data_IF_047494264803
#
_entry.id   IF_047494264803
#
_cell.length_a   1.000
_cell.length_b   1.000
_cell.length_c   1.000
_cell.angle_alpha   90.00
_cell.angle_beta   90.00
_cell.angle_gamma   90.00
#
_symmetry.space_group_name_H-M   'P 1'
#
loop_
_entity.id
_entity.type
_entity.pdbx_description
1 polymer ?
#
# COMPACT_ATOMS: atom_id res chain seq x y z
N UNK A 1 23.24 -9.06 28.64
CA UNK A 1 22.59 -7.90 28.05
C UNK A 1 23.04 -7.12 27.57
N UNK A 2 23.38 -7.14 25.82
CA UNK A 2 24.36 -6.05 25.34
C UNK A 2 23.89 -5.06 24.82
N UNK A 3 24.15 -3.36 25.56
CA UNK A 3 23.84 -2.54 25.04
C UNK A 3 23.97 -2.19 23.87
N UNK A 4 24.73 -2.39 22.81
CA UNK A 4 24.32 -2.24 21.90
C UNK A 4 22.87 -2.50 20.94
N UNK A 5 21.90 -3.11 21.44
CA UNK A 5 20.31 -3.62 20.82
C UNK A 5 19.68 -2.44 21.10
N UNK A 6 19.96 -1.61 21.80
CA UNK A 6 18.68 -0.48 22.01
C UNK A 6 19.20 0.41 21.02
N UNK A 7 20.03 0.70 21.00
CA UNK A 7 20.84 2.04 19.98
C UNK A 7 19.78 2.00 18.68
N UNK A 8 19.47 0.50 17.98
CA UNK A 8 18.88 0.59 16.49
C UNK A 8 17.51 0.97 16.64
N UNK A 9 17.06 0.30 17.63
CA UNK A 9 15.55 0.55 17.60
C UNK A 9 15.18 2.77 17.29
N UNK A 10 15.98 3.03 17.55
CA UNK A 10 15.77 4.20 17.64
C UNK A 10 15.47 5.05 16.20
N UNK A 11 16.09 4.48 15.07
CA UNK A 11 15.77 4.92 13.62
C UNK A 11 14.92 3.99 12.88
N UNK A 12 14.23 3.33 13.22
CA UNK A 12 13.00 2.78 12.69
C UNK A 12 11.86 3.14 13.03
N UNK A 13 11.19 3.90 11.67
CA UNK A 13 9.80 4.50 12.36
C UNK A 13 8.88 3.27 12.24
N UNK A 14 8.46 2.81 13.66
CA UNK A 14 7.62 1.59 13.80
C UNK A 14 6.43 2.20 14.50
N UNK A 15 5.36 1.58 14.24
CA UNK A 15 4.06 1.84 15.46
C UNK A 15 3.66 0.43 15.82
N UNK A 16 2.33 0.39 16.55
CA UNK A 16 1.47 -0.27 17.26
C UNK A 16 0.33 -0.34 16.88
N UNK A 17 0.09 -1.43 15.96
CA UNK A 17 -1.68 -1.32 15.60
C UNK A 17 -2.30 -2.02 16.41
N UNK A 18 -2.27 -3.25 16.67
CA UNK A 18 -3.18 -3.64 18.02
C UNK A 18 -2.14 -4.98 18.44
N UNK A 19 -2.65 -5.30 19.51
CA UNK A 19 -2.00 -6.45 19.88
C UNK A 19 -1.38 -7.73 19.40
N UNK A 20 -0.20 -7.91 18.86
CA UNK A 20 0.52 -9.01 17.96
C UNK A 20 0.23 -8.44 16.50
N UNK A 21 0.20 -7.17 16.48
CA UNK A 21 0.37 -6.53 15.21
C UNK A 21 1.11 -4.90 15.29
N UNK A 22 2.56 -4.68 14.55
CA UNK A 22 3.30 -3.83 14.49
C UNK A 22 3.01 -3.57 13.13
N UNK A 23 3.36 -2.57 12.73
CA UNK A 23 4.10 -1.60 11.16
C UNK A 23 5.29 -0.80 11.63
N UNK A 24 5.84 -0.63 10.47
CA UNK A 24 6.75 -0.08 10.37
C UNK A 24 6.40 0.96 8.72
N UNK A 25 7.10 1.80 8.55
CA UNK A 25 6.86 2.78 7.44
C UNK A 25 8.30 3.40 6.90
N UNK A 26 8.00 3.37 5.90
CA UNK A 26 9.33 3.57 5.18
C UNK A 26 8.85 4.87 3.90
N UNK A 27 8.81 6.36 4.67
CA UNK A 27 8.75 7.10 3.60
C UNK A 27 7.11 7.25 3.85
N UNK A 28 6.47 6.85 2.81
CA UNK A 28 5.17 7.00 3.15
C UNK A 28 3.84 5.93 3.33
N UNK A 29 4.75 4.92 2.37
CA UNK A 29 4.05 3.49 2.92
C UNK A 29 4.31 2.26 4.16
N UNK A 30 3.40 1.94 4.51
CA UNK A 30 3.39 1.22 5.75
C UNK A 30 3.33 -0.50 5.44
N UNK A 31 3.94 -1.25 6.21
CA UNK A 31 4.21 -2.33 6.04
C UNK A 31 4.15 -3.17 7.31
N UNK A 32 3.50 -4.17 7.77
CA UNK A 32 2.89 -4.65 8.69
C UNK A 32 3.35 -5.99 9.09
N UNK A 33 3.58 -6.03 10.53
CA UNK A 33 3.95 -7.57 11.07
C UNK A 33 2.64 -8.20 12.14
N UNK A 34 1.88 -9.23 11.23
CA UNK A 34 1.58 -9.88 12.29
C UNK A 34 1.60 -11.20 13.28
N UNK A 35 1.66 -11.23 14.13
CA UNK A 35 2.25 -12.24 15.30
C UNK A 35 0.80 -13.61 15.10
N UNK A 36 1.07 -14.84 14.96
CA UNK A 36 0.65 -15.88 15.11
C UNK A 36 1.29 -16.60 16.64
N UNK A 37 0.50 -16.20 17.51
CA UNK A 37 1.26 -16.99 18.75
C UNK A 37 0.74 -17.83 19.20
N UNK A 38 -0.20 -18.78 18.35
CA UNK A 38 -0.39 -19.90 18.75
C UNK A 38 0.70 -20.79 18.09
N UNK A 39 1.17 -20.69 16.93
CA UNK A 39 1.89 -21.33 16.02
C UNK A 39 2.93 -20.94 16.04
N UNK A 40 3.79 -19.77 17.20
CA UNK A 40 4.52 -19.30 17.05
C UNK A 40 5.80 -18.80 15.97
N UNK A 41 4.84 -18.13 14.69
CA UNK A 41 4.62 -17.85 13.32
C UNK A 41 4.87 -16.28 13.22
N UNK A 42 5.13 -15.77 12.83
CA UNK A 42 5.01 -14.43 11.83
C UNK A 42 4.74 -13.98 10.84
N UNK A 43 3.63 -13.42 10.08
CA UNK A 43 3.73 -12.73 8.49
C UNK A 43 3.88 -11.74 8.54
N UNK A 44 4.92 -11.52 7.33
CA UNK A 44 4.68 -9.84 6.49
C UNK A 44 3.57 -9.35 5.84
N UNK A 45 2.97 -8.18 5.89
CA UNK A 45 1.81 -7.73 5.04
C UNK A 45 2.46 -6.59 4.17
N UNK A 46 2.81 -6.76 3.25
CA UNK A 46 3.39 -6.05 2.08
C UNK A 46 4.96 -5.83 2.37
N UNK A 47 5.82 -5.36 1.44
CA UNK A 47 6.70 -5.58 1.48
C UNK A 47 7.93 -4.08 1.06
N UNK A 48 7.17 -3.02 1.05
CA UNK A 48 7.02 -1.63 1.15
C UNK A 48 8.10 -1.51 -0.33
N UNK A 49 9.28 -0.14 -0.43
CA UNK A 49 9.79 0.35 -1.35
C UNK A 49 10.83 -0.64 -1.71
N UNK A 50 11.67 -0.68 -2.68
CA UNK A 50 13.23 -1.52 -3.30
C UNK A 50 13.94 -1.64 -2.32
N UNK A 51 14.03 -0.54 -1.53
CA UNK A 51 15.24 -0.54 -0.49
C UNK A 51 14.70 -0.79 0.89
N UNK A 52 13.27 -1.22 1.22
CA UNK A 52 12.37 -1.44 2.59
C UNK A 52 13.45 -2.86 3.25
N UNK A 53 13.34 -3.82 2.95
CA UNK A 53 13.96 -4.91 3.08
C UNK A 53 15.03 -4.73 4.63
N UNK A 54 15.75 -3.92 4.72
CA UNK A 54 17.10 -3.83 5.47
C UNK A 54 15.91 -2.97 6.67
N UNK A 55 14.91 -2.14 6.79
CA UNK A 55 14.26 -1.94 7.98
C UNK A 55 13.11 -2.81 8.14
N UNK A 56 12.77 -3.60 7.52
CA UNK A 56 11.86 -4.70 7.77
C UNK A 56 12.39 -6.01 8.39
N UNK A 57 13.83 -6.16 7.92
CA UNK A 57 14.77 -7.36 9.05
C UNK A 57 15.01 -6.49 10.28
N UNK A 58 15.59 -5.47 10.42
CA UNK A 58 15.97 -4.65 11.33
C UNK A 58 14.36 -4.38 12.47
N UNK A 59 13.12 -4.20 12.22
CA UNK A 59 12.05 -4.51 13.03
C UNK A 59 11.88 -5.69 13.23
N UNK A 60 12.03 -7.14 12.01
CA UNK A 60 11.68 -8.41 12.71
C UNK A 60 12.51 -8.63 13.92
N UNK A 61 13.44 -8.25 13.89
CA UNK A 61 15.24 -8.66 14.48
C UNK A 61 14.84 -8.28 16.32
N UNK A 62 14.14 -7.12 16.09
CA UNK A 62 13.63 -6.53 17.59
C UNK A 62 12.49 -7.01 18.36
N UNK A 63 11.49 -7.58 16.93
CA UNK A 63 10.13 -7.92 17.34
C UNK A 63 9.93 -9.28 17.90
N UNK A 64 10.63 -10.40 17.03
CA UNK A 64 10.61 -12.10 17.09
C UNK A 64 11.93 -12.58 17.76
N UNK A 65 11.73 -13.54 17.78
CA UNK A 65 13.13 -14.83 18.03
C UNK A 65 14.31 -14.32 17.60
N UNK A 66 15.05 -14.57 17.75
CA UNK A 66 16.47 -14.60 17.15
C UNK A 66 16.80 -16.00 16.11
N UNK A 67 17.13 -15.38 15.07
CA UNK A 67 16.84 -15.82 13.66
C UNK A 67 15.59 -16.61 13.34
N UNK A 68 14.31 -15.66 13.22
CA UNK A 68 13.10 -16.25 13.34
C UNK A 68 12.78 -15.38 11.67
N UNK A 69 12.35 -16.26 11.00
CA UNK A 69 11.88 -15.52 9.19
C UNK A 69 10.58 -15.46 9.50
N UNK A 70 9.91 -14.91 8.84
CA UNK A 70 8.28 -14.75 8.80
C UNK A 70 8.35 -16.64 7.80
N UNK A 71 7.07 -16.89 8.13
CA UNK A 71 6.50 -18.22 7.85
C UNK A 71 5.63 -17.89 6.41
N UNK A 72 5.44 -16.55 5.79
CA UNK A 72 4.90 -15.73 5.05
C UNK A 72 5.39 -14.58 4.48
N UNK A 73 5.12 -13.46 3.51
CA UNK A 73 5.03 -12.61 3.19
C UNK A 73 3.46 -12.62 2.61
N UNK A 74 2.23 -11.87 2.93
CA UNK A 74 1.61 -11.46 1.82
C UNK A 74 0.91 -9.92 1.55
N UNK A 75 0.76 -10.10 0.10
CA UNK A 75 0.93 -8.96 -0.83
C UNK A 75 -0.98 -8.18 -0.26
N UNK A 76 -1.39 -6.95 -0.21
CA UNK A 76 -2.40 -6.27 -0.44
C UNK A 76 -2.44 -6.40 -1.90
N UNK A 77 -1.77 -5.70 -2.84
CA UNK A 77 -1.90 -5.77 -4.26
C UNK A 77 -0.23 -5.75 -4.46
N UNK A 78 0.52 -5.20 -5.80
CA UNK A 78 1.49 -5.24 -6.46
C UNK A 78 1.95 -4.56 -7.03
N UNK A 79 1.84 -3.31 -6.62
CA UNK A 79 2.25 -1.66 -6.50
C UNK A 79 3.50 -1.15 -6.18
N UNK A 80 4.70 -0.82 -7.05
CA UNK A 80 6.14 -0.87 -6.58
C UNK A 80 5.98 -0.25 -5.40
N UNK A 81 5.48 0.12 -4.65
CA UNK A 81 5.63 0.74 -3.01
C UNK A 81 5.00 -0.12 -2.17
N UNK A 82 4.45 -1.50 -2.61
CA UNK A 82 3.83 -2.25 -1.63
C UNK A 82 4.44 -4.07 -2.06
N UNK A 83 4.89 -4.04 -3.50
CA UNK A 83 6.01 -5.05 -3.78
C UNK A 83 7.39 -5.15 -3.73
N UNK A 84 7.84 -4.02 -3.33
CA UNK A 84 9.06 -3.08 -3.74
C UNK A 84 10.36 -4.04 -3.19
N UNK A 85 9.96 -4.54 -2.24
CA UNK A 85 11.24 -5.52 -1.22
C UNK A 85 10.99 -6.99 -1.08
N UNK A 86 9.68 -7.66 -1.97
CA UNK A 86 8.96 -9.04 -1.44
C UNK A 86 10.01 -9.90 -2.08
N UNK A 87 10.19 -9.88 -3.71
CA UNK A 87 11.70 -10.61 -3.94
C UNK A 87 12.75 -11.30 -2.83
N UNK A 88 13.58 -10.18 -2.61
CA UNK A 88 14.78 -10.23 -2.33
C UNK A 88 14.33 -10.62 -0.90
N UNK A 89 13.08 -10.52 -0.16
CA UNK A 89 12.63 -11.05 1.41
C UNK A 89 12.30 -12.66 1.13
N UNK A 90 11.89 -12.57 0.16
CA UNK A 90 11.27 -14.19 -0.44
C UNK A 90 12.66 -15.06 -0.60
N UNK A 91 13.26 -14.57 -1.35
CA UNK A 91 14.60 -15.49 -1.63
C UNK A 91 15.71 -15.65 -0.17
N UNK A 92 15.47 -14.42 0.48
CA UNK A 92 16.50 -14.39 1.65
C UNK A 92 15.95 -15.31 2.84
N UNK A 93 15.18 -15.32 2.98
CA UNK A 93 14.11 -15.90 3.88
C UNK A 93 13.62 -17.29 3.07
N UNK A 94 13.79 -17.38 2.02
CA UNK A 94 13.02 -18.51 1.52
C UNK A 94 11.85 -19.01 2.08
N UNK A 95 10.46 -17.98 1.69
CA UNK A 95 9.39 -18.06 2.50
C UNK A 95 8.37 -17.86 0.82
N UNK A 96 7.24 -18.20 1.18
CA UNK A 96 5.81 -18.12 0.08
C UNK A 96 5.90 -16.63 -0.09
N UNK A 97 5.13 -15.88 -0.98
CA UNK A 97 4.58 -14.55 -1.23
C UNK A 97 2.87 -15.20 -1.72
N UNK A 98 2.45 -14.57 -0.76
CA UNK A 98 0.75 -15.13 -0.99
C UNK A 98 0.21 -13.98 -1.75
N UNK A 99 -0.56 -13.60 -3.40
CA UNK A 99 -1.00 -12.70 -3.73
C UNK A 99 -3.03 -13.26 -3.77
N UNK A 100 -3.88 -12.19 -4.37
CA UNK A 100 -4.93 -12.89 -4.78
C UNK A 100 -4.54 -13.12 -6.62
N UNK A 101 -5.60 -14.08 -6.70
CA UNK A 101 -5.48 -14.56 -8.16
C UNK A 101 -5.33 -13.39 -9.79
N UNK A 102 -5.99 -12.20 -9.32
CA UNK A 102 -6.14 -10.93 -10.31
C UNK A 102 -4.85 -10.05 -10.10
N UNK A 103 -4.01 -10.12 -9.38
CA UNK A 103 -2.35 -9.77 -9.12
C UNK A 103 -1.76 -10.73 -9.98
N UNK A 104 -1.93 -11.61 -10.04
CA UNK A 104 -0.37 -12.74 -10.77
C UNK A 104 -0.11 -12.17 -12.16
N UNK A 105 -1.21 -11.39 -12.95
CA UNK A 105 -0.50 -11.21 -14.16
C UNK A 105 0.47 -9.90 -14.16
N UNK A 106 0.60 -8.94 -12.72
CA UNK A 106 1.41 -7.74 -12.35
C UNK A 106 2.61 -8.57 -11.95
N UNK A 107 2.53 -9.68 -11.11
CA UNK A 107 3.72 -10.09 -10.38
C UNK A 107 4.69 -11.02 -11.36
N UNK A 108 4.17 -11.62 -12.00
CA UNK A 108 5.25 -12.87 -12.86
C UNK A 108 5.44 -12.57 -14.56
N UNK A 109 5.73 -10.93 -14.74
CA UNK A 109 6.05 -10.58 -15.30
C UNK A 109 4.92 -10.18 -16.93
N UNK A 110 3.41 -10.55 -16.74
CA UNK A 110 2.95 -11.13 -17.94
C UNK A 110 2.03 -9.61 -18.45
N UNK A 111 1.83 -8.79 -17.46
CA UNK A 111 1.11 -7.63 -17.54
C UNK A 111 1.60 -6.47 -16.86
N UNK A 112 1.47 -5.08 -17.62
CA UNK A 112 2.12 -3.86 -16.75
C UNK A 112 0.58 -3.58 -15.48
N UNK A 113 0.37 -3.17 -15.01
CA UNK A 113 -0.81 -2.15 -14.22
C UNK A 113 -1.11 -1.09 -15.69
N UNK A 114 -2.74 -0.75 -15.03
CA UNK A 114 -3.11 0.40 -16.05
C UNK A 114 -2.10 1.72 -15.75
N UNK A 115 -1.75 2.34 -16.59
CA UNK A 115 -1.11 3.53 -16.56
C UNK A 115 -1.79 4.50 -15.53
N UNK A 116 -0.42 5.06 -14.72
CA UNK A 116 -1.15 6.66 -13.63
C UNK A 116 -2.04 7.47 -14.56
N UNK A 117 -3.23 8.18 -13.60
CA UNK A 117 -3.67 9.10 -14.19
C UNK A 117 -3.21 10.51 -13.20
N UNK A 118 -2.74 10.97 -14.39
CA UNK A 118 -1.90 12.63 -13.66
C UNK A 118 -2.72 13.70 -13.31
N UNK A 119 -4.06 13.35 -13.85
CA UNK A 119 -5.25 14.22 -13.59
C UNK A 119 -6.14 14.02 -12.85
N UNK A 120 -6.20 13.04 -11.94
CA UNK A 120 -6.70 12.47 -10.79
C UNK A 120 -5.90 12.78 -9.83
N UNK A 121 -6.67 14.43 -9.39
CA UNK A 121 -6.22 14.70 -7.82
C UNK A 121 -5.90 16.13 -7.72
N UNK A 122 -5.59 16.54 -8.85
CA UNK A 122 -5.18 18.25 -8.83
C UNK A 122 -4.04 18.64 -7.87
N UNK A 123 -2.97 17.73 -7.51
CA UNK A 123 -1.88 17.82 -6.44
C UNK A 123 -0.49 17.93 -7.11
N UNK A 124 0.72 17.64 -6.89
CA UNK A 124 1.83 17.70 -7.35
C UNK A 124 2.33 16.57 -7.44
N UNK A 125 1.71 15.20 -6.91
CA UNK A 125 1.96 14.06 -6.88
C UNK A 125 1.19 12.79 -7.74
N UNK A 126 0.15 13.30 -7.96
CA UNK A 126 -0.82 13.14 -9.71
C UNK A 126 0.10 13.64 -10.46
N UNK A 127 0.79 14.46 -10.42
CA UNK A 127 1.39 15.11 -11.73
C UNK A 127 2.25 14.42 -12.32
N UNK A 128 3.56 14.03 -11.21
CA UNK A 128 4.39 13.39 -11.53
C UNK A 128 4.17 11.65 -11.66
N UNK A 129 3.40 11.46 -10.94
CA UNK A 129 2.84 9.90 -11.12
C UNK A 129 2.71 9.10 -12.81
N UNK A 130 3.38 9.98 -13.96
CA UNK A 130 3.55 9.26 -14.80
C UNK A 130 5.04 8.77 -14.93
N UNK A 131 5.62 8.64 -13.74
CA UNK A 131 7.41 8.05 -13.61
C UNK A 131 7.17 7.31 -12.98
N UNK A 132 5.90 7.24 -12.11
CA UNK A 132 6.19 5.85 -11.06
C UNK A 132 5.99 4.37 -11.77
N UNK A 133 6.92 3.38 -11.12
CA UNK A 133 6.92 2.09 -12.46
C UNK A 133 5.66 1.86 -12.15
N UNK A 134 4.68 1.11 -13.20
CA UNK A 134 3.32 0.20 -13.72
C UNK A 134 4.00 -1.23 -14.04
N UNK A 135 5.04 -1.25 -15.01
CA UNK A 135 5.54 -2.24 -15.08
C UNK A 135 5.65 -3.86 -14.16
N UNK A 136 5.26 -4.97 -14.58
CA UNK A 136 5.41 -5.54 -13.81
C UNK A 136 6.53 -5.95 -13.01
N UNK A 137 6.30 -6.96 -12.03
CA UNK A 137 7.82 -7.48 -11.30
C UNK A 137 7.35 -9.20 -11.77
N UNK A 138 8.41 -9.76 -11.84
CA UNK A 138 8.36 -11.15 -11.78
C UNK A 138 8.98 -12.16 -10.25
N UNK A 139 8.08 -12.77 -9.30
CA UNK A 139 8.26 -12.74 -8.24
C UNK A 139 8.03 -14.55 -8.04
N UNK A 140 7.70 -15.29 -10.07
CA UNK A 140 7.12 -16.19 -9.73
C UNK A 140 7.63 -17.27 -9.24
N UNK A 141 8.90 -17.36 -8.82
CA UNK A 141 9.53 -18.50 -7.89
C UNK A 141 9.40 -19.08 -6.63
N UNK A 142 8.48 -17.61 -5.91
CA UNK A 142 7.88 -17.87 -4.85
C UNK A 142 6.50 -17.49 -4.69
N UNK A 143 5.79 -16.90 -5.64
CA UNK A 143 4.00 -16.92 -5.72
C UNK A 143 3.43 -17.94 -5.26
N UNK A 144 2.41 -17.83 -4.59
CA UNK A 144 1.27 -18.21 -4.26
C UNK A 144 0.06 -18.14 -3.98
N UNK A 145 -1.11 -18.22 -4.81
CA UNK A 145 -2.47 -17.70 -4.28
C UNK A 145 -3.18 -18.00 -3.13
N UNK A 146 -3.98 -16.38 -2.64
CA UNK A 146 -4.66 -17.10 -1.37
C UNK A 146 -5.32 -18.06 -1.37
N UNK A 147 -6.12 -18.58 -0.76
CA UNK A 147 -7.73 -19.88 -1.19
C UNK A 147 -8.67 -18.83 -1.08
N UNK A 148 -9.45 -19.54 -2.01
CA UNK A 148 -10.20 -19.10 -2.86
C UNK A 148 -11.75 -18.52 -1.64
N UNK A 149 -11.76 -18.87 -0.53
CA UNK A 149 -12.71 -18.95 0.45
C UNK A 149 -12.02 -18.19 1.58
N UNK A 150 -10.89 -17.56 1.27
CA UNK A 150 -10.86 -15.73 1.97
C UNK A 150 -10.13 -16.18 3.36
N UNK A 151 -9.91 -17.47 3.43
CA UNK A 151 -8.42 -17.82 4.70
C UNK A 151 -6.72 -17.59 4.26
N UNK A 152 -6.45 -16.93 5.28
CA UNK A 152 -4.92 -16.22 5.28
C UNK A 152 -4.17 -17.52 5.80
N UNK A 153 -3.53 -18.24 4.91
CA UNK A 153 -2.70 -19.02 5.41
C UNK A 153 -1.31 -18.43 6.28
N UNK A 154 -1.21 -18.96 7.79
CA UNK A 154 -0.37 -19.10 8.98
C UNK A 154 -1.39 -18.04 9.54
N UNK A 155 -2.36 -17.71 9.49
CA UNK A 155 -3.31 -16.47 10.51
C UNK A 155 -4.73 -17.26 10.24
N UNK A 156 -4.82 -18.21 11.32
CA UNK A 156 -6.14 -18.77 11.10
C UNK A 156 -7.52 -17.83 11.65
N UNK A 157 -7.34 -16.36 12.41
CA UNK A 157 -7.65 -15.46 13.30
C UNK A 157 -8.68 -14.68 12.10
N UNK A 158 -7.89 -14.40 10.87
CA UNK A 158 -8.10 -13.30 9.96
C UNK A 158 -8.60 -14.25 8.71
N UNK A 159 -9.34 -12.74 8.00
CA UNK A 159 -9.59 -13.59 6.76
C UNK A 159 -9.12 -11.90 5.64
N UNK A 160 -8.95 -12.85 4.25
CA UNK A 160 -8.88 -11.63 3.29
C UNK A 160 -10.21 -11.26 3.20
N UNK A 161 -10.65 -9.82 2.08
CA UNK A 161 -11.19 -9.25 1.50
C UNK A 161 -10.95 -8.76 0.36
N UNK A 162 -11.71 -9.32 -0.88
CA UNK A 162 -10.85 -9.10 -2.03
C UNK A 162 -11.95 -7.30 -2.31
N UNK A 163 -10.99 -6.44 -2.26
CA UNK A 163 -11.02 -5.42 -2.24
C UNK A 163 -10.78 -4.36 -3.58
N UNK A 164 -11.07 -4.80 -5.10
CA UNK A 164 -10.54 -4.31 -6.17
C UNK A 164 -10.81 -2.92 -6.22
N UNK A 165 -10.27 -2.19 -7.03
CA UNK A 165 -10.87 -1.05 -7.97
C UNK A 165 -9.00 0.10 -7.57
N UNK A 166 -8.71 0.02 -6.16
CA UNK A 166 -7.27 0.66 -6.87
C UNK A 166 -6.27 0.06 -7.67
N UNK A 167 -6.33 -2.11 -7.32
CA UNK A 167 -5.81 -2.34 -8.25
C UNK A 167 -6.78 -3.87 -8.56
N UNK A 168 -6.75 -4.66 -9.56
CA UNK A 168 -7.76 -5.69 -9.96
C UNK A 168 -7.99 -6.77 -8.71
N UNK A 169 -7.24 -7.03 -7.87
CA UNK A 169 -6.57 -7.82 -6.88
C UNK A 169 -6.37 -7.90 -5.79
N UNK A 170 -6.98 -6.26 -5.52
CA UNK A 170 -6.46 -5.59 -3.98
C UNK A 170 -7.65 -6.37 -3.24
N UNK A 171 -6.25 -6.92 -1.82
CA UNK A 171 -7.14 -7.04 -0.76
C UNK A 171 -7.01 -6.41 0.43
N UNK A 172 -7.97 -6.50 1.20
CA UNK A 172 -7.83 -5.93 2.49
C UNK A 172 -8.21 -7.23 3.72
N UNK A 173 -7.27 -6.92 5.01
CA UNK A 173 -7.44 -8.30 5.78
C UNK A 173 -7.71 -7.76 7.01
N UNK A 174 -8.94 -8.83 7.63
CA UNK A 174 -9.69 -8.70 8.85
C UNK A 174 -9.66 -9.53 9.90
N UNK A 175 -9.74 -8.99 11.13
CA UNK A 175 -9.13 -9.70 11.81
C UNK A 175 -10.52 -9.83 12.66
N UNK A 176 -11.39 -10.71 13.39
CA UNK A 176 -12.91 -10.41 13.86
C UNK A 176 -12.83 -10.22 15.16
N UNK A 177 -12.26 -11.04 15.58
CA UNK A 177 -12.14 -11.01 17.61
C UNK A 177 -12.00 -9.66 17.80
N UNK A 178 -11.07 -8.87 17.54
CA UNK A 178 -10.63 -7.65 17.93
C UNK A 178 -11.00 -6.00 16.33
N UNK A 179 -11.80 -6.51 15.60
CA UNK A 179 -12.06 -6.29 14.45
C UNK A 179 -11.05 -4.77 13.98
N UNK A 180 -9.79 -5.55 13.81
CA UNK A 180 -8.91 -4.86 13.37
C UNK A 180 -8.86 -5.21 11.19
N UNK A 181 -8.69 -3.93 10.81
CA UNK A 181 -8.64 -4.02 9.39
C UNK A 181 -7.22 -3.47 9.20
N UNK A 182 -6.60 -3.97 8.15
CA UNK A 182 -5.80 -3.76 7.71
C UNK A 182 -6.05 -3.40 6.11
N UNK A 183 -6.84 -2.28 6.04
CA UNK A 183 -6.99 -1.98 4.39
C UNK A 183 -6.25 -2.10 3.36
N UNK A 184 -5.13 -2.21 3.36
CA UNK A 184 -4.56 -2.28 1.83
C UNK A 184 -4.56 -0.28 1.54
N UNK A 185 -4.65 -0.20 0.26
CA UNK A 185 -4.90 0.78 -0.11
C UNK A 185 -6.25 0.84 -1.04
N UNK A 186 -7.23 0.31 -0.71
CA UNK A 186 -9.30 0.65 -0.77
C UNK A 186 -9.03 1.73 -0.22
N UNK A 187 -8.36 2.11 1.04
CA UNK A 187 -8.88 3.72 1.08
C UNK A 187 -7.72 3.87 1.91
N UNK A 188 -7.44 5.73 2.31
CA UNK A 188 -6.21 5.80 3.23
C UNK A 188 -6.24 6.81 4.09
N UNK A 189 -5.79 6.95 5.11
CA UNK A 189 -5.58 7.65 6.73
C UNK A 189 -4.79 8.89 5.96
N UNK A 190 -4.09 9.32 5.01
CA UNK A 190 -3.47 10.64 5.06
C UNK A 190 -4.07 11.13 3.24
N UNK A 191 -4.17 12.52 3.26
CA UNK A 191 -4.33 12.98 2.06
C UNK A 191 -3.30 12.85 1.01
N UNK A 192 -3.15 11.85 0.22
CA UNK A 192 -1.95 11.57 -0.82
C UNK A 192 -1.61 12.54 -2.11
N UNK A 193 -2.64 13.35 -2.21
CA UNK A 193 -2.34 14.60 -3.21
C UNK A 193 -1.61 15.59 -2.63
N UNK A 194 -1.64 15.46 -1.57
CA UNK A 194 -1.22 16.87 -0.78
C UNK A 194 0.62 16.65 -0.11
N UNK A 195 1.40 17.06 -0.76
CA UNK A 195 2.33 17.13 -0.30
C UNK A 195 2.79 17.59 1.31
N UNK A 196 2.10 18.76 1.22
CA UNK A 196 1.42 19.22 3.08
C UNK A 196 1.14 18.20 3.97
N UNK A 197 0.31 17.55 3.82
CA UNK A 197 -1.21 16.62 4.30
C UNK A 197 -0.01 15.20 4.16
N UNK A 198 0.78 15.32 3.23
CA UNK A 198 1.88 13.50 3.56
C UNK A 198 2.93 14.55 4.61
N UNK A 199 3.12 15.31 4.36
CA UNK A 199 4.44 15.37 5.45
C UNK A 199 3.98 15.82 7.00
N UNK A 200 2.25 16.39 7.10
CA UNK A 200 1.80 17.25 8.32
C UNK A 200 0.77 15.35 8.95
N UNK A 201 0.77 14.42 8.25
CA UNK A 201 -0.01 13.60 9.24
C UNK A 201 -1.19 14.17 9.32
N UNK A 202 -2.03 14.40 9.11
CA UNK A 202 -3.43 15.15 9.28
C UNK A 202 -4.12 13.47 9.54
N UNK A 203 -4.42 13.43 10.68
CA UNK A 203 -5.93 12.16 11.06
C UNK A 203 -7.01 12.01 9.87
N UNK A 204 -7.05 12.32 8.86
CA UNK A 204 -8.03 12.29 7.96
C UNK A 204 -8.37 10.78 6.90
N UNK A 205 -9.50 10.17 6.53
CA UNK A 205 -9.86 9.12 6.17
C UNK A 205 -9.89 9.85 4.63
N UNK A 206 -9.51 9.28 3.78
CA UNK A 206 -9.81 9.11 2.33
C UNK A 206 -9.97 8.34 1.76
N UNK A 207 -10.72 8.42 0.57
CA UNK A 207 -10.73 7.41 -0.94
C UNK A 207 -9.22 6.97 -1.09
N UNK A 208 -9.10 5.79 -1.85
CA UNK A 208 -7.91 5.49 -2.93
C UNK A 208 -6.85 6.16 -3.28
N UNK A 209 -5.51 5.65 -3.21
CA UNK A 209 -4.63 7.35 -4.07
C UNK A 209 -5.17 7.20 -5.70
N UNK A 210 -5.85 8.54 -6.00
CA UNK A 210 -6.25 8.92 -6.90
C UNK A 210 -5.45 8.79 -8.27
N UNK A 211 -4.33 9.25 -8.57
CA UNK A 211 -3.46 8.40 -9.68
C UNK A 211 -3.18 7.22 -9.73
N UNK A 212 -3.72 6.14 -9.11
CA UNK A 212 -3.81 4.74 -9.18
C UNK A 212 -4.97 4.07 -9.47
N UNK A 213 -5.99 4.76 -9.48
CA UNK A 213 -7.57 3.67 -9.26
C UNK A 213 -8.02 3.99 -10.87
N UNK A 214 -7.83 2.46 -10.87
CA UNK A 214 -8.45 2.27 -11.99
C UNK A 214 -10.20 2.00 -12.37
N UNK A 215 -10.61 1.76 -11.39
CA UNK A 215 -12.32 1.34 -11.10
C UNK A 215 -12.60 1.73 -10.28
N UNK A 216 -13.21 3.15 -9.83
CA UNK A 216 -13.81 3.90 -9.61
C UNK A 216 -15.51 3.00 -8.45
N UNK A 217 -15.89 2.40 -9.18
CA UNK A 217 -17.24 1.56 -9.11
C UNK A 217 -17.33 0.71 -8.27
N UNK A 218 -15.96 -0.32 -8.28
CA UNK A 218 -15.36 -1.15 -7.90
C UNK A 218 -14.73 -0.82 -6.50
N UNK A 219 -14.04 0.08 -6.52
CA UNK A 219 -13.27 0.78 -5.02
C UNK A 219 -14.03 1.37 -4.32
N UNK A 220 -15.76 1.93 -5.00
CA UNK A 220 -17.05 2.36 -3.81
C UNK A 220 -16.98 1.10 -3.17
N UNK A 221 -17.57 0.31 -3.71
CA UNK A 221 -18.09 -1.40 -3.43
C UNK A 221 -17.17 -1.60 -2.50
N UNK A 222 -15.68 -1.74 -2.62
CA UNK A 222 -14.93 -2.46 -2.00
C UNK A 222 -14.97 -1.38 -0.38
N UNK A 223 -15.27 -0.10 -0.45
CA UNK A 223 -15.56 0.61 0.84
C UNK A 223 -16.62 0.66 1.15
N UNK A 224 -17.59 0.38 0.71
CA UNK A 224 -19.10 -0.02 1.31
C UNK A 224 -18.76 -1.20 2.11
N UNK A 225 -18.26 -2.36 1.64
CA UNK A 225 -17.76 -3.53 2.38
C UNK A 225 -17.26 -3.62 3.87
N UNK A 226 -16.29 -2.77 3.51
CA UNK A 226 -15.13 -2.59 4.49
C UNK A 226 -15.79 -1.70 5.61
N UNK A 227 -17.02 -0.92 5.59
CA UNK A 227 -17.56 -0.04 6.73
C UNK A 227 -18.92 -1.20 7.00
N UNK A 228 -19.27 -1.88 6.58
CA UNK A 228 -20.11 -3.27 7.39
C UNK A 228 -19.09 -3.83 8.30
N UNK A 229 -18.13 -3.85 8.32
CA UNK A 229 -17.23 -4.82 8.91
C UNK A 229 -17.17 -3.79 10.85
N UNK A 230 -17.14 -2.88 10.74
CA UNK A 230 -17.50 -1.84 11.70
C UNK A 230 -16.39 -2.08 12.91
N UNK A 231 -15.04 -1.69 12.23
CA UNK A 231 -13.95 -1.89 12.42
C UNK A 231 -13.27 -1.16 13.50
N UNK A 232 -12.56 -1.74 14.72
CA UNK A 232 -12.54 -0.87 15.56
C UNK A 232 -11.14 0.03 15.31
N UNK A 233 -10.43 -0.95 15.03
CA UNK A 233 -8.98 0.02 14.37
C UNK A 233 -8.66 -0.44 13.07
N UNK A 234 -8.48 0.53 11.98
CA UNK A 234 -7.91 0.24 11.05
C UNK A 234 -6.30 0.97 10.87
N UNK A 235 -5.23 0.11 10.13
CA UNK A 235 -3.97 0.47 9.59
C UNK A 235 -4.70 0.48 7.95
N UNK A 236 -3.90 1.26 7.49
CA UNK A 236 -3.99 1.15 5.75
C UNK A 236 -2.20 1.20 5.06
N UNK A 237 -2.28 1.31 3.39
CA UNK A 237 -1.18 1.09 3.16
C UNK A 237 -0.36 2.53 3.27
N UNK A 238 -0.99 3.76 3.43
CA UNK A 238 -0.51 4.65 3.94
C UNK A 238 -1.25 5.63 4.88
N UNK A 239 -0.29 6.19 5.85
CA UNK A 239 -1.55 7.20 6.74
C UNK A 239 -1.38 6.41 8.15
N UNK A 240 -1.67 6.96 9.02
CA UNK A 240 -1.49 6.51 10.54
C UNK A 240 -2.68 5.60 10.92
N UNK A 241 -2.58 5.30 11.89
CA UNK A 241 -3.46 4.36 12.70
C UNK A 241 -4.77 5.02 13.22
N UNK A 242 -6.04 4.67 12.93
CA UNK A 242 -7.17 5.47 13.22
C UNK A 242 -7.98 4.00 14.24
N UNK A 243 -8.87 4.63 14.94
CA UNK A 243 -9.22 3.82 15.97
C UNK A 243 -10.68 4.39 16.75
N UNK A 244 -11.61 3.69 17.08
CA UNK A 244 -12.53 4.21 17.95
C UNK A 244 -13.77 4.98 17.11
N UNK A 245 -15.14 5.38 17.69
CA UNK A 245 -16.46 6.16 17.21
C UNK A 245 -15.88 7.00 16.06
N UNK A 246 -15.35 7.92 16.12
CA UNK A 246 -14.98 9.28 15.31
C UNK A 246 -14.39 8.35 13.85
N UNK A 247 -13.28 7.11 13.47
CA UNK A 247 -12.77 6.23 12.95
C UNK A 247 -13.73 5.90 12.15
N UNK A 248 -15.12 4.94 12.66
CA UNK A 248 -16.05 4.54 12.01
C UNK A 248 -16.80 5.62 11.30
N UNK A 249 -17.38 6.82 12.02
CA UNK A 249 -18.03 7.71 11.34
C UNK A 249 -17.07 8.05 10.43
N UNK A 250 -15.94 8.77 10.12
CA UNK A 250 -15.54 8.74 9.04
C UNK A 250 -15.40 8.00 7.62
N UNK A 251 -15.03 6.43 8.83
CA UNK A 251 -15.35 5.77 7.08
C UNK A 251 -16.75 5.23 7.02
N UNK A 252 -18.12 5.61 7.41
CA UNK A 252 -19.28 5.19 6.87
C UNK A 252 -19.58 6.71 6.32
N UNK A 253 -19.28 7.93 6.40
CA UNK A 253 -19.07 9.04 5.44
C UNK A 253 -18.55 8.94 4.16
N UNK A 254 -17.09 8.51 4.31
CA UNK A 254 -16.39 7.79 3.07
C UNK A 254 -17.40 7.02 2.07
N UNK A 255 -17.71 5.82 2.53
CA UNK A 255 -18.59 4.73 2.16
C UNK A 255 -19.99 4.91 1.44
N UNK A 256 -20.59 5.87 1.78
CA UNK A 256 -22.03 6.88 1.64
C UNK A 256 -21.70 7.55 0.83
N UNK A 257 -20.44 8.31 1.01
CA UNK A 257 -20.32 9.92 -0.16
C UNK A 257 -19.32 9.38 -0.88
N UNK A 258 -18.92 8.42 -1.55
CA UNK A 258 -17.63 7.58 -2.06
C UNK A 258 -17.48 8.32 -3.56
N UNK A 259 -18.70 8.82 -4.07
CA UNK A 259 -18.46 9.86 -5.44
C UNK A 259 -18.29 11.13 -4.94
N UNK A 260 -18.47 11.64 -3.97
CA UNK A 260 -18.34 13.03 -3.71
C UNK A 260 -16.74 13.05 -3.17
N UNK A 261 -16.66 12.33 -2.41
CA UNK A 261 -15.05 12.30 -1.67
C UNK A 261 -14.36 11.85 -1.98
N UNK A 262 -14.24 10.48 -3.09
CA UNK A 262 -13.29 10.01 -3.32
C UNK A 262 -13.36 10.15 -4.72
N UNK A 263 -13.63 10.28 -5.50
CA UNK A 263 -13.76 10.06 -7.30
C UNK A 263 -13.57 11.68 -7.61
N UNK A 264 -12.20 11.80 -8.46
CA UNK A 264 -11.57 12.85 -8.63
C UNK A 264 -12.81 13.39 -10.19
N UNK A 265 -13.38 14.63 -10.13
CA UNK A 265 -14.32 15.71 -11.11
C UNK A 265 -13.62 15.07 -12.81
N UNK A 266 -12.15 15.15 -12.87
CA UNK A 266 -11.35 14.99 -13.58
C UNK A 266 -10.83 13.40 -13.66
N UNK A 267 -10.81 12.75 -14.88
CA UNK A 267 -8.78 11.82 -14.84
C UNK A 267 -9.90 10.80 -15.93
N UNK A 268 -8.82 10.22 -16.56
CA UNK A 268 -8.67 8.90 -17.43
C UNK A 268 -9.55 7.88 -17.03
N UNK A 269 -9.91 7.98 -15.66
CA UNK A 269 -10.69 6.64 -15.12
C UNK A 269 -11.88 6.84 -14.35
N UNK A 270 -12.16 8.36 -14.28
CA UNK A 270 -13.62 8.92 -13.96
C UNK A 270 -14.96 8.06 -14.58
N UNK A 271 -15.00 8.43 -16.01
CA UNK A 271 -15.99 8.18 -16.57
C UNK A 271 -16.40 6.51 -17.12
N UNK A 272 -15.14 5.45 -17.41
CA UNK A 272 -14.77 4.77 -17.35
C UNK A 272 -13.97 3.76 -17.21
N UNK A 273 -13.90 2.70 -16.31
CA UNK A 273 -12.91 1.84 -15.74
C UNK A 273 -11.92 1.53 -16.99
N UNK A 274 -10.50 1.01 -16.19
CA UNK A 274 -9.92 0.09 -16.72
C UNK A 274 -10.97 -1.67 -16.61
N UNK A 275 -10.76 -2.58 -17.74
CA UNK A 275 -11.22 -3.49 -17.65
C UNK A 275 -9.78 -4.50 -17.79
N UNK A 276 -9.83 -5.45 -16.78
CA UNK A 276 -8.80 -6.52 -16.30
C UNK A 276 -9.46 -7.68 -16.13
N UNK A 277 -8.73 -8.76 -16.69
CA UNK A 277 -8.93 -10.52 -16.56
C UNK A 277 -7.85 -11.17 -15.96
N UNK A 278 -7.69 -12.17 -15.61
CA UNK A 278 -6.86 -13.10 -15.30
C UNK A 278 -5.38 -13.14 -16.13
N UNK A 279 -5.58 -12.85 -17.16
CA UNK A 279 -4.06 -11.89 -18.15
C UNK A 279 -3.92 -10.66 -18.19
N UNK A 280 -4.12 -9.79 -17.30
CA UNK A 280 -3.95 -8.82 -17.07
C UNK A 280 -4.68 -7.84 -17.72
N UNK A 281 -4.37 -6.64 -18.27
CA UNK A 281 -5.62 -5.49 -18.71
C UNK A 281 -5.82 -5.53 -20.22
N UNK A 282 -6.81 -5.37 -20.11
CA UNK A 282 -7.73 -5.88 -21.69
C UNK A 282 -7.92 -4.43 -22.30
N UNK A 283 -8.50 -3.85 -21.43
CA UNK A 283 -9.13 -1.95 -22.09
C UNK A 283 -8.42 -1.34 -21.06
N UNK A 284 -8.20 -0.15 -21.17
CA UNK A 284 -7.80 1.00 -20.97
C UNK A 284 -8.41 2.42 -21.63
N UNK A 285 -9.18 3.53 -20.53
CA UNK A 285 -9.74 4.27 -21.55
C UNK A 285 -8.78 5.25 -22.09
N UNK A 286 -9.45 6.20 -23.15
CA UNK A 286 -8.63 7.19 -23.63
C UNK A 286 -7.90 8.19 -23.13
N UNK A 287 -6.81 8.53 -23.08
CA UNK A 287 -6.29 9.69 -22.18
C UNK A 287 -6.78 10.82 -22.29
N UNK A 288 -7.40 11.49 -21.42
CA UNK A 288 -7.38 12.92 -21.66
C UNK A 288 -6.31 13.92 -21.68
N UNK A 289 -6.46 14.34 -23.23
CA UNK A 289 -5.27 15.21 -23.76
C UNK A 289 -6.28 17.02 -23.12
N UNK A 290 -5.44 17.14 -22.06
CA UNK A 290 -5.67 18.75 -21.93
C UNK A 290 -4.42 18.79 -21.05
N UNK A 291 -3.21 19.22 -21.78
CA UNK A 291 -2.28 20.30 -21.62
C UNK A 291 -2.28 21.29 -21.87
N UNK A 292 -3.37 21.74 -20.52
CA UNK A 292 -2.88 23.22 -19.81
C UNK A 292 -1.75 23.61 -19.43
N UNK A 293 -1.39 25.14 -20.15
CA UNK A 293 -0.04 25.66 -19.87
C UNK A 293 0.27 25.67 -18.71
N UNK A 294 -0.57 25.58 -17.18
CA UNK A 294 -0.69 25.33 -15.92
C UNK A 294 0.01 24.26 -15.38
N UNK A 295 -0.63 22.98 -15.91
CA UNK A 295 -0.23 21.69 -15.92
C UNK A 295 1.23 21.69 -16.39
N UNK A 296 1.85 22.35 -17.57
CA UNK A 296 2.95 21.96 -18.29
C UNK A 296 3.71 22.80 -16.74
N UNK A 297 4.01 23.62 -16.61
CA UNK A 297 4.47 24.90 -15.44
C UNK A 297 4.36 24.19 -14.13
N UNK A 298 3.30 23.27 -13.76
CA UNK A 298 3.37 22.42 -12.40
C UNK A 298 4.06 21.51 -12.80
N UNK A 299 4.06 20.61 -13.87
CA UNK A 299 5.02 19.35 -14.47
C UNK A 299 6.42 19.85 -13.89
N UNK A 300 6.71 21.22 -14.44
CA UNK A 300 8.27 21.28 -14.56
C UNK A 300 8.87 21.43 -13.45
N UNK A 301 8.03 22.52 -12.44
CA UNK A 301 8.20 22.67 -11.23
C UNK A 301 8.63 21.50 -10.20
N UNK A 302 7.73 20.59 -10.49
CA UNK A 302 7.19 19.32 -9.59
C UNK A 302 8.39 18.03 -10.05
N UNK A 303 9.18 18.34 -11.44
CA UNK A 303 10.53 17.77 -11.67
C UNK A 303 11.71 18.61 -10.92
N UNK A 304 11.65 19.98 -11.34
CA UNK A 304 12.82 20.27 -10.92
C UNK A 304 12.77 20.05 -8.84
N UNK A 305 12.22 20.06 -8.32
CA UNK A 305 11.82 19.49 -6.74
C UNK A 305 12.52 18.31 -6.48
N UNK A 306 12.07 17.68 -7.23
CA UNK A 306 12.42 16.02 -7.76
C UNK A 306 13.45 16.00 -7.25
N UNK A 307 14.07 16.59 -8.45
CA UNK A 307 15.48 16.99 -9.10
C UNK A 307 16.16 17.40 -7.71
N UNK A 308 15.80 18.45 -7.49
CA UNK A 308 16.43 19.29 -6.34
C UNK A 308 16.65 18.56 -4.96
N UNK A 309 15.39 17.76 -4.71
CA UNK A 309 15.15 16.39 -3.27
C UNK A 309 16.28 15.31 -3.78
N UNK A 310 16.62 14.54 -5.11
CA UNK A 310 17.25 13.94 -5.05
C UNK A 310 18.87 14.01 -5.02
N UNK A 311 19.12 15.32 -5.58
CA UNK A 311 20.26 16.02 -4.89
C UNK A 311 20.43 16.37 -4.07
N UNK A 312 20.10 16.75 -3.27
CA UNK A 312 19.83 17.03 -1.51
C UNK A 312 20.35 15.44 -0.84
N UNK A 313 19.54 14.33 -1.56
CA UNK A 313 19.50 13.38 -0.38
C UNK A 313 21.21 12.67 -0.81
N UNK A 314 21.25 12.62 -1.84
CA UNK A 314 22.88 12.24 -2.21
C UNK A 314 23.75 13.63 -1.75
N UNK A 315 24.13 14.48 -1.39
CA UNK A 315 24.78 15.11 -0.91
C UNK A 315 24.72 14.73 0.71
N UNK A 316 23.52 14.26 1.31
CA UNK A 316 23.69 13.92 2.94
C UNK A 316 24.18 12.51 2.84
N UNK A 317 24.04 11.88 1.98
CA UNK A 317 24.71 10.41 1.69
C UNK A 317 26.18 10.25 1.75
N UNK A 318 26.80 11.11 1.05
CA UNK A 318 28.36 11.42 1.31
C UNK A 318 28.99 12.40 2.27
N UNK A 319 27.97 13.54 2.88
CA UNK A 319 28.45 13.96 4.52
C UNK A 319 28.33 12.85 5.22
N UNK A 320 27.85 11.89 5.37
CA UNK A 320 27.85 10.71 6.18
C UNK A 320 28.97 9.72 6.03
N UNK A 321 29.71 9.70 5.25
CA UNK A 321 30.91 8.66 4.57
C UNK A 321 31.93 9.67 4.34
N UNK A 322 32.36 11.05 5.07
CA UNK A 322 33.74 11.82 5.35
C UNK A 322 33.67 12.01 6.92
#
# INVERSE_FOLDING_TARGET
MKSGTMRSVMNVNWFTVAPGIWGVRDGYVNMYFIHNAVEKKWVLVDAGLKRSASKIKELADNLFWPDSKPAAIILTHGHFDHVGSAMELAREWDVPVFAHLMELPYLTGLSAYPPADPWAGGGLVSVVSPVFPTGPVNISDHIQLLPQDGSLPFLPDWKYIHTPGHSPGHISLFRKRDRVLLAGDAFVTTRQESVWSVMTQSKILTGPPRYFTYDWPAAARSVQELATLEPETVATGHGQVMKGEEMRKMLHKLADNFRELAVPVHGRYTKEAAVTDEGGVTYVPQKINRLTPGVAVAAGVAVLALTAWLVYRGRKSNALIS
#
